data_IF_303261103343
#
_entry.id   IF_303261103343
#
_cell.length_a   1.000
_cell.length_b   1.000
_cell.length_c   1.000
_cell.angle_alpha   90.00
_cell.angle_beta   90.00
_cell.angle_gamma   90.00
#
_symmetry.space_group_name_H-M   'P 1'
#
loop_
_entity.id
_entity.type
_entity.pdbx_description
1 polymer ?
#
# COMPACT_ATOMS: atom_id res chain seq x y z
N UNK A 1 -33.36 0.97 -2.57
CA UNK A 1 -32.31 2.20 -2.39
C UNK A 1 -31.33 1.86 -3.62
N UNK A 2 -31.90 2.94 -4.79
CA UNK A 2 -31.04 2.70 -5.98
C UNK A 2 -29.76 2.52 -5.64
N UNK A 3 -29.07 1.58 -6.79
CA UNK A 3 -27.91 1.68 -7.18
C UNK A 3 -27.99 2.22 -8.29
N UNK A 4 -27.74 3.76 -8.36
CA UNK A 4 -27.44 4.60 -9.31
C UNK A 4 -25.79 4.08 -9.76
N UNK A 5 -25.92 3.96 -11.24
CA UNK A 5 -24.92 4.20 -11.76
C UNK A 5 -24.63 5.48 -11.79
N UNK A 6 -23.71 5.98 -10.81
CA UNK A 6 -23.09 6.87 -10.80
C UNK A 6 -21.30 7.08 -11.45
N UNK A 7 -20.95 7.59 -12.92
CA UNK A 7 -20.22 7.93 -13.10
C UNK A 7 -19.64 9.12 -11.96
N UNK A 8 -18.68 8.35 -11.55
CA UNK A 8 -18.04 9.64 -10.39
C UNK A 8 -18.52 9.36 -8.90
N UNK A 9 -18.50 8.00 -8.15
CA UNK A 9 -18.90 7.72 -7.10
C UNK A 9 -18.33 8.58 -6.46
N UNK A 10 -16.85 9.00 -6.25
CA UNK A 10 -15.79 9.76 -5.31
C UNK A 10 -15.35 10.78 -6.30
N UNK A 11 -16.29 12.14 -5.11
CA UNK A 11 -15.30 13.30 -6.21
C UNK A 11 -13.96 13.68 -4.99
N UNK A 12 -13.92 13.20 -4.02
CA UNK A 12 -13.00 13.19 -3.03
C UNK A 12 -12.19 11.87 -2.54
N UNK A 13 -10.80 11.99 -2.08
CA UNK A 13 -10.04 11.44 -2.22
C UNK A 13 -10.36 11.11 -0.58
N UNK A 14 -11.19 9.63 -0.40
CA UNK A 14 -11.59 9.05 1.33
C UNK A 14 -10.53 8.05 1.51
N UNK A 15 -9.59 8.75 2.79
CA UNK A 15 -8.28 7.92 3.22
C UNK A 15 -8.39 6.74 4.54
N UNK A 16 -8.59 5.83 4.52
CA UNK A 16 -9.29 5.16 5.80
C UNK A 16 -7.48 4.25 6.64
N UNK A 17 -7.51 4.61 8.01
CA UNK A 17 -6.19 3.46 8.69
C UNK A 17 -6.80 2.32 8.71
N UNK A 18 -5.48 1.47 8.31
CA UNK A 18 -5.62 0.19 9.30
C UNK A 18 -4.38 -0.22 9.45
N UNK A 19 -4.54 -1.99 10.10
CA UNK A 19 -3.17 -2.28 10.73
C UNK A 19 -3.55 -4.09 9.63
N UNK A 20 -2.18 -4.02 10.04
CA UNK A 20 -1.56 -5.44 9.69
C UNK A 20 0.09 -5.65 10.59
N UNK A 21 0.27 -6.38 11.70
CA UNK A 21 1.11 -6.83 12.08
C UNK A 21 1.55 -5.69 12.80
N UNK A 22 0.84 -5.27 13.92
CA UNK A 22 0.97 -4.05 14.48
C UNK A 22 1.97 -2.80 13.28
N UNK A 23 1.57 -2.84 12.20
CA UNK A 23 1.94 -1.72 11.28
C UNK A 23 0.72 -0.86 11.09
N UNK A 24 0.92 0.07 11.04
CA UNK A 24 -0.49 1.22 10.93
C UNK A 24 -0.22 1.20 8.73
N UNK A 25 -1.18 1.50 8.55
CA UNK A 25 -1.08 1.64 7.16
C UNK A 25 -2.48 2.74 6.65
N UNK A 26 -2.31 3.27 5.65
CA UNK A 26 -3.03 4.38 5.13
C UNK A 26 -3.76 4.08 3.70
N UNK A 27 -4.87 3.74 4.16
CA UNK A 27 -5.53 2.81 2.23
C UNK A 27 -5.84 4.18 1.99
N UNK A 28 -5.93 5.09 0.29
CA UNK A 28 -6.57 5.96 -0.16
C UNK A 28 -7.29 5.92 -1.00
N UNK A 29 -8.86 5.90 -0.84
CA UNK A 29 -9.91 5.32 -2.43
C UNK A 29 -9.24 6.39 -3.16
N UNK A 30 -9.64 5.98 -4.90
CA UNK A 30 -9.26 6.96 -5.83
C UNK A 30 -10.36 7.22 -6.56
N UNK A 31 -10.55 7.85 -7.33
CA UNK A 31 -11.33 8.00 -8.24
C UNK A 31 -11.71 6.70 -9.13
N UNK A 32 -12.35 5.92 -9.65
CA UNK A 32 -12.05 4.55 -10.23
C UNK A 32 -11.39 5.28 -11.81
N UNK A 33 -11.03 4.29 -12.44
CA UNK A 33 -10.47 4.71 -13.80
C UNK A 33 -12.03 4.64 -14.58
N UNK A 34 -12.17 5.28 -15.49
CA UNK A 34 -13.42 5.07 -16.63
C UNK A 34 -12.85 4.70 -17.88
N UNK A 35 -13.97 4.17 -18.01
CA UNK A 35 -13.59 3.50 -19.47
C UNK A 35 -13.78 4.93 -20.18
N UNK A 36 -12.86 5.20 -21.41
CA UNK A 36 -12.55 6.51 -21.94
C UNK A 36 -12.62 7.63 -20.98
N UNK A 37 -11.63 7.99 -20.79
CA UNK A 37 -11.14 9.25 -19.88
C UNK A 37 -11.00 10.37 -21.41
N UNK A 38 -12.02 11.36 -21.44
CA UNK A 38 -11.48 12.26 -21.94
C UNK A 38 -10.15 12.82 -21.84
N UNK A 39 -9.25 13.02 -22.97
CA UNK A 39 -8.27 14.10 -22.47
C UNK A 39 -8.30 15.29 -22.06
N UNK A 40 -9.28 15.90 -22.16
CA UNK A 40 -9.27 17.31 -21.14
C UNK A 40 -9.67 17.01 -20.01
N UNK A 41 -10.16 16.02 -19.52
CA UNK A 41 -10.78 15.43 -17.82
C UNK A 41 -9.12 15.28 -16.89
N UNK A 42 -8.27 14.63 -17.82
CA UNK A 42 -7.07 14.53 -17.32
C UNK A 42 -6.35 15.63 -16.47
N UNK A 43 -6.31 16.94 -16.32
CA UNK A 43 -6.16 18.18 -15.64
C UNK A 43 -6.80 18.21 -14.59
N UNK A 44 -8.58 17.58 -14.97
CA UNK A 44 -9.31 17.64 -13.25
C UNK A 44 -9.09 16.84 -12.74
N UNK A 45 -8.39 15.71 -12.93
CA UNK A 45 -8.20 14.41 -12.17
C UNK A 45 -6.84 14.69 -11.35
N UNK A 46 -6.16 16.01 -11.63
CA UNK A 46 -4.80 15.65 -11.20
C UNK A 46 -4.27 15.34 -9.67
N UNK A 47 -5.59 16.13 -9.39
CA UNK A 47 -5.06 16.16 -7.53
C UNK A 47 -5.39 14.55 -7.50
N UNK A 48 -6.18 13.94 -7.60
CA UNK A 48 -6.53 12.45 -7.82
C UNK A 48 -5.61 11.47 -8.29
N UNK A 49 -4.85 11.75 -9.08
CA UNK A 49 -3.65 10.92 -9.85
C UNK A 49 -2.25 11.34 -8.55
N UNK A 50 -2.00 12.82 -8.34
CA UNK A 50 -1.12 12.76 -7.26
C UNK A 50 -1.21 12.07 -6.21
N UNK A 51 -2.23 11.53 -5.68
CA UNK A 51 -2.31 10.99 -4.68
C UNK A 51 -1.38 9.43 -4.98
N UNK A 52 -1.88 8.46 -6.50
CA UNK A 52 -1.67 7.22 -6.79
C UNK A 52 0.05 7.61 -7.11
N UNK A 53 0.34 8.75 -7.97
CA UNK A 53 1.98 8.96 -8.13
C UNK A 53 2.51 9.23 -6.44
N UNK A 54 1.98 9.79 -5.71
CA UNK A 54 2.47 9.70 -4.67
C UNK A 54 2.43 8.80 -3.03
N UNK A 55 2.00 7.18 -3.93
CA UNK A 55 2.00 6.39 -2.30
C UNK A 55 3.32 5.54 -2.61
N UNK A 56 3.02 4.68 -1.55
CA UNK A 56 4.01 3.50 -1.69
C UNK A 56 3.92 2.04 -2.15
N UNK A 57 2.61 1.97 -2.68
CA UNK A 57 2.06 0.98 -3.30
C UNK A 57 0.62 0.89 -3.71
N UNK A 58 0.75 0.87 -4.86
CA UNK A 58 -0.76 0.41 -5.68
C UNK A 58 -1.48 -0.64 -5.65
N UNK A 59 -2.89 -0.57 -5.33
CA UNK A 59 -3.85 -2.07 -5.78
C UNK A 59 -4.26 -1.76 -6.76
N UNK A 60 -4.34 -1.98 -7.99
CA UNK A 60 -5.18 -1.97 -9.22
C UNK A 60 -6.33 -3.14 -9.09
N UNK A 61 -7.55 -2.65 -8.66
CA UNK A 61 -8.75 -3.53 -8.43
C UNK A 61 -9.24 -3.89 -9.45
N UNK A 62 -9.64 -4.86 -10.30
CA UNK A 62 -10.48 -5.18 -11.27
C UNK A 62 -11.66 -6.15 -11.28
N UNK A 63 -12.72 -5.92 -11.73
CA UNK A 63 -13.75 -6.87 -11.21
C UNK A 63 -13.21 -8.07 -12.23
N UNK A 64 -13.46 -9.32 -11.43
CA UNK A 64 -12.72 -10.29 -12.20
C UNK A 64 -14.25 -10.77 -12.80
N UNK A 65 -15.66 -10.57 -12.59
CA UNK A 65 -17.01 -11.08 -13.07
C UNK A 65 -16.80 -10.63 -14.58
N UNK A 66 -16.40 -9.35 -15.38
CA UNK A 66 -16.46 -8.26 -16.12
C UNK A 66 -15.27 -8.63 -16.94
N UNK A 67 -14.89 -7.67 -18.56
CA UNK A 67 -13.93 -7.69 -18.87
C UNK A 67 -12.63 -7.07 -18.21
N UNK A 68 -11.34 -8.36 -17.26
CA UNK A 68 -10.50 -7.83 -16.52
C UNK A 68 -10.03 -7.56 -17.40
N UNK A 69 -9.65 -8.45 -18.57
CA UNK A 69 -8.09 -7.68 -19.20
C UNK A 69 -8.48 -6.66 -20.07
N UNK A 70 -9.53 -6.05 -20.14
CA UNK A 70 -9.47 -4.64 -20.66
C UNK A 70 -9.75 -4.04 -19.85
N UNK A 71 -9.73 -3.92 -18.56
CA UNK A 71 -9.81 -3.09 -17.52
C UNK A 71 -8.06 -2.49 -17.20
N UNK A 72 -7.59 -3.96 -16.84
CA UNK A 72 -6.65 -3.93 -16.44
C UNK A 72 -5.36 -3.28 -17.50
N UNK A 73 -5.74 -3.30 -18.46
CA UNK A 73 -4.92 -2.70 -19.50
C UNK A 73 -5.05 -1.30 -19.85
N UNK A 74 -6.20 -0.73 -19.62
CA UNK A 74 -6.16 0.38 -19.78
C UNK A 74 -5.98 0.92 -18.12
N UNK A 75 -5.69 0.36 -17.21
CA UNK A 75 -5.46 1.37 -16.35
C UNK A 75 -3.54 1.05 -16.44
N UNK A 76 -2.99 -0.16 -16.94
CA UNK A 76 -1.78 -0.26 -16.83
C UNK A 76 -0.75 1.13 -17.82
N UNK A 77 -1.95 1.44 -19.01
CA UNK A 77 -1.41 2.29 -19.78
C UNK A 77 -1.40 3.24 -19.17
N UNK A 78 -2.56 3.97 -18.27
CA UNK A 78 -2.63 5.14 -18.28
C UNK A 78 -1.28 5.58 -17.38
N UNK A 79 -1.46 4.70 -16.08
CA UNK A 79 0.04 4.49 -15.26
C UNK A 79 1.53 5.03 -16.25
N UNK A 80 1.50 3.97 -17.26
CA UNK A 80 2.69 4.16 -17.89
C UNK A 80 2.66 5.99 -18.71
N UNK A 81 1.35 6.18 -19.54
CA UNK A 81 1.38 7.84 -19.78
C UNK A 81 2.14 8.94 -18.74
N UNK A 82 1.42 8.46 -17.65
CA UNK A 82 2.01 9.29 -16.23
C UNK A 82 3.21 9.19 -15.98
N UNK A 83 3.81 8.19 -16.13
CA UNK A 83 5.38 7.72 -15.52
C UNK A 83 5.53 7.42 -14.62
N UNK A 84 4.55 6.84 -14.15
CA UNK A 84 4.26 5.69 -12.69
C UNK A 84 5.30 4.78 -12.46
N UNK A 85 5.72 5.19 -11.70
CA UNK A 85 6.95 3.85 -11.31
C UNK A 85 6.39 3.18 -9.88
N UNK A 86 5.65 3.69 -9.56
CA UNK A 86 5.03 3.43 -8.50
C UNK A 86 5.02 1.80 -8.53
N UNK A 87 5.34 0.77 -7.28
CA UNK A 87 4.83 -0.92 -7.36
C UNK A 87 3.42 -0.88 -6.78
N UNK A 88 2.96 -2.12 -7.67
CA UNK A 88 1.18 -2.18 -7.85
C UNK A 88 1.06 -4.05 -7.54
N UNK A 89 -0.04 -4.06 -6.69
CA UNK A 89 -0.35 -5.31 -6.88
C UNK A 89 -1.94 -5.50 -7.38
N UNK A 90 -2.41 -6.63 -8.34
CA UNK A 90 -3.38 -6.43 -9.11
C UNK A 90 -4.27 -7.55 -8.07
N UNK A 91 -5.37 -6.78 -8.15
CA UNK A 91 -6.57 -7.59 -7.25
C UNK A 91 -7.77 -7.42 -7.73
N UNK A 92 -7.89 -8.95 -8.15
CA UNK A 92 -9.44 -9.39 -9.08
C UNK A 92 -10.43 -9.56 -7.76
N UNK A 93 -11.05 -8.51 -7.53
CA UNK A 93 -12.62 -8.59 -7.03
C UNK A 93 -13.85 -9.15 -7.76
N UNK A 94 -15.28 -9.39 -6.84
CA UNK A 94 -15.91 -10.04 -6.81
C UNK A 94 -15.37 -11.62 -7.40
N UNK A 95 -14.33 -12.10 -7.05
CA UNK A 95 -14.11 -13.93 -7.04
C UNK A 95 -15.11 -15.06 -6.81
N UNK A 96 -16.11 -14.15 -5.88
CA UNK A 96 -17.63 -15.16 -5.52
C UNK A 96 -18.29 -15.47 -7.07
N UNK A 97 -17.63 -14.31 -8.12
CA UNK A 97 -18.74 -14.73 -9.19
C UNK A 97 -18.08 -15.30 -10.18
N UNK A 98 -16.98 -15.88 -10.16
CA UNK A 98 -15.88 -16.34 -11.13
C UNK A 98 -15.65 -18.05 -10.99
N UNK A 99 -15.84 -18.90 -11.96
CA UNK A 99 -16.31 -20.75 -11.25
C UNK A 99 -14.62 -21.17 -11.75
N UNK A 100 -13.68 -20.41 -12.39
CA UNK A 100 -12.35 -20.39 -12.37
C UNK A 100 -11.21 -19.46 -11.97
N UNK A 101 -10.01 -19.74 -11.77
CA UNK A 101 -8.81 -18.88 -11.88
C UNK A 101 -8.08 -18.96 -12.48
N UNK A 102 -8.15 -20.14 -13.79
CA UNK A 102 -6.97 -20.51 -14.10
C UNK A 102 -6.75 -19.96 -15.17
N UNK A 103 -7.09 -18.66 -15.89
CA UNK A 103 -7.36 -18.14 -17.05
C UNK A 103 -6.82 -16.43 -16.81
N UNK A 104 -6.84 -16.49 -15.29
CA UNK A 104 -5.60 -15.04 -15.02
C UNK A 104 -4.50 -15.05 -14.94
N UNK A 105 -3.48 -14.23 -14.80
CA UNK A 105 -2.32 -13.88 -14.55
C UNK A 105 -1.98 -14.53 -12.88
N UNK A 106 -0.62 -15.04 -12.79
CA UNK A 106 -0.92 -16.36 -11.25
C UNK A 106 -0.54 -14.84 -10.02
N UNK A 107 0.29 -13.58 -11.01
CA UNK A 107 -0.13 -12.61 -9.67
C UNK A 107 -1.14 -11.98 -9.11
N UNK A 108 -2.14 -12.55 -10.00
CA UNK A 108 -3.59 -11.92 -9.72
C UNK A 108 -3.57 -12.36 -7.87
N UNK A 109 -4.37 -11.43 -7.34
CA UNK A 109 -4.74 -11.55 -5.94
C UNK A 109 -6.32 -11.93 -6.00
N UNK A 110 -7.29 -12.43 -5.63
CA UNK A 110 -8.30 -12.87 -5.66
C UNK A 110 -9.24 -12.12 -4.20
N UNK A 111 -10.12 -11.33 -4.38
CA UNK A 111 -11.00 -10.85 -3.13
C UNK A 111 -12.54 -10.83 -3.40
N UNK A 112 -13.40 -11.44 -2.74
CA UNK A 112 -14.93 -10.81 -2.55
C UNK A 112 -15.04 -9.76 -1.65
N UNK A 113 -14.66 -8.84 -1.66
CA UNK A 113 -14.75 -7.51 -0.45
C UNK A 113 -15.86 -7.41 0.09
N UNK A 114 -17.45 -8.34 -0.46
CA UNK A 114 -18.88 -8.24 0.16
C UNK A 114 -18.74 -9.29 1.33
N UNK A 115 -17.69 -10.02 1.03
CA UNK A 115 -18.00 -11.50 2.35
C UNK A 115 -16.84 -11.53 2.67
N UNK A 116 -15.92 -10.61 2.72
CA UNK A 116 -14.70 -10.79 3.07
C UNK A 116 -13.41 -12.07 2.17
N UNK A 117 -13.95 -12.35 1.72
CA UNK A 117 -12.85 -14.21 0.64
C UNK A 117 -11.53 -12.92 0.48
N UNK A 118 -10.62 -13.89 0.52
CA UNK A 118 -9.21 -13.33 0.21
C UNK A 118 -8.60 -12.04 0.54
N UNK A 119 -9.79 -11.56 1.71
CA UNK A 119 -9.01 -10.42 2.19
C UNK A 119 -7.51 -10.24 3.07
N UNK A 120 -7.72 -11.82 4.07
CA UNK A 120 -6.29 -11.52 4.61
C UNK A 120 -5.28 -11.86 3.96
N UNK A 121 -5.36 -13.13 2.64
CA UNK A 121 -4.36 -13.23 1.51
C UNK A 121 -3.69 -11.69 1.15
N UNK A 122 -4.81 -10.84 1.15
CA UNK A 122 -4.03 -9.29 0.14
C UNK A 122 -3.29 -9.05 1.21
N UNK A 123 -3.97 -8.50 2.29
CA UNK A 123 -3.31 -8.21 3.58
C UNK A 123 -1.75 -8.75 3.41
N UNK A 124 -1.74 -10.03 3.92
CA UNK A 124 -0.37 -10.57 3.74
C UNK A 124 0.25 -10.47 2.66
N UNK A 125 -0.12 -10.54 1.69
CA UNK A 125 0.68 -10.06 0.22
C UNK A 125 1.22 -8.36 0.69
N UNK A 126 0.36 -7.18 0.88
CA UNK A 126 0.72 -6.42 0.97
C UNK A 126 2.10 -5.88 2.21
N UNK A 127 1.83 -7.31 3.64
CA UNK A 127 3.00 -7.19 4.47
C UNK A 127 4.18 -7.66 4.04
N UNK A 128 4.36 -8.36 3.00
CA UNK A 128 5.16 -9.53 2.07
C UNK A 128 6.15 -8.14 2.07
N UNK A 129 5.10 -7.17 1.12
CA UNK A 129 5.77 -6.43 -0.10
C UNK A 129 6.59 -4.99 0.86
N UNK A 130 5.76 -5.31 1.72
CA UNK A 130 6.33 -3.81 2.61
C UNK A 130 7.56 -4.32 3.68
N UNK A 131 7.76 -5.91 3.99
CA UNK A 131 8.58 -6.40 4.57
C UNK A 131 10.34 -6.17 4.18
N UNK A 132 10.09 -6.53 2.66
CA UNK A 132 10.81 -6.82 1.83
C UNK A 132 11.29 -5.07 1.40
N UNK A 133 10.50 -4.15 1.88
CA UNK A 133 11.61 -3.01 1.90
C UNK A 133 12.03 -2.39 3.35
N UNK A 134 11.82 -3.38 3.98
CA UNK A 134 12.53 -3.13 5.56
C UNK A 134 13.64 -3.68 5.72
N UNK A 135 14.43 -3.49 6.41
CA UNK A 135 15.61 -4.07 7.36
C UNK A 135 15.66 -4.30 8.94
N UNK A 136 16.02 -5.52 8.98
CA UNK A 136 15.74 -5.53 10.67
C UNK A 136 17.34 -5.19 10.88
N UNK A 137 17.28 -3.87 11.82
CA UNK A 137 18.42 -3.94 12.67
C UNK A 137 18.77 -3.47 14.28
N UNK A 138 19.53 -3.81 14.79
CA UNK A 138 19.78 -3.46 16.22
C UNK A 138 20.66 -2.44 16.55
N UNK A 139 19.93 -1.56 17.45
CA UNK A 139 20.26 0.10 17.98
C UNK A 139 20.80 -0.11 18.89
N UNK A 140 21.60 0.68 19.44
CA UNK A 140 22.20 0.91 20.98
C UNK A 140 21.76 2.45 20.96
N UNK A 141 20.68 2.84 22.16
CA UNK A 141 20.50 4.41 22.57
C UNK A 141 20.86 4.88 23.61
N UNK A 142 21.74 5.50 23.37
CA UNK A 142 22.48 6.01 24.82
C UNK A 142 21.43 7.04 25.53
N UNK A 143 21.27 6.79 27.09
CA UNK A 143 20.25 7.48 27.58
C UNK A 143 20.44 9.04 27.13
N UNK A 144 21.41 9.91 26.75
CA UNK A 144 21.33 11.02 26.14
C UNK A 144 21.14 11.38 25.47
N UNK A 145 20.39 10.32 24.44
CA UNK A 145 19.90 10.43 23.36
C UNK A 145 18.55 10.13 22.62
N UNK A 146 17.97 9.46 24.29
CA UNK A 146 16.86 8.92 24.13
C UNK A 146 15.68 9.97 23.32
N UNK A 147 15.75 11.74 23.76
CA UNK A 147 14.73 12.65 23.11
C UNK A 147 15.33 12.58 21.77
N UNK A 148 16.21 12.31 21.01
CA UNK A 148 16.50 12.42 19.69
C UNK A 148 15.80 11.32 19.10
N UNK A 149 16.07 10.13 19.80
CA UNK A 149 15.73 8.85 19.15
C UNK A 149 14.64 8.89 19.62
N UNK A 150 13.67 9.24 19.78
CA UNK A 150 11.86 9.97 20.42
C UNK A 150 11.47 10.34 19.03
N UNK A 151 12.21 11.04 18.68
CA UNK A 151 11.70 11.77 17.43
C UNK A 151 11.57 10.66 16.41
N UNK A 152 12.59 9.71 15.94
CA UNK A 152 13.20 8.74 15.11
C UNK A 152 12.00 7.39 15.30
N UNK A 153 11.36 7.44 16.37
CA UNK A 153 10.76 6.23 16.75
C UNK A 153 9.39 5.60 15.55
N UNK A 154 8.85 7.15 14.65
CA UNK A 154 7.74 6.45 14.36
C UNK A 154 8.08 6.18 12.89
N UNK A 155 9.46 6.24 12.74
CA UNK A 155 10.26 5.43 11.33
C UNK A 155 10.60 4.10 11.85
N UNK A 156 10.30 3.26 12.97
CA UNK A 156 11.10 1.93 13.75
C UNK A 156 9.86 1.57 14.48
N UNK A 157 9.75 0.38 13.68
CA UNK A 157 8.89 -0.90 14.33
C UNK A 157 9.66 -1.42 15.53
N UNK A 158 9.70 -1.16 16.80
CA UNK A 158 10.84 -1.68 17.90
C UNK A 158 9.80 -3.10 18.32
N UNK A 159 10.34 -3.87 17.87
CA UNK A 159 10.32 -6.27 18.05
C UNK A 159 10.31 -5.84 19.61
N UNK A 160 11.88 -5.51 20.15
CA UNK A 160 12.16 -6.05 21.15
C UNK A 160 13.38 -4.87 21.85
N UNK A 161 12.88 -4.71 23.24
CA UNK A 161 13.84 -3.43 24.05
C UNK A 161 14.03 -4.13 25.34
N UNK A 162 15.74 -3.83 24.92
CA UNK A 162 16.12 -4.19 26.53
C UNK A 162 16.87 -2.85 27.18
N UNK A 163 17.26 -2.85 28.29
CA UNK A 163 17.40 -1.86 29.06
C UNK A 163 19.00 -2.05 29.63
N UNK A 164 19.84 -1.20 29.73
CA UNK A 164 21.84 -1.57 29.97
C UNK A 164 21.69 -0.59 30.78
N UNK A 165 23.01 -0.38 31.56
CA UNK A 165 23.79 0.44 32.36
C UNK A 165 23.50 2.02 31.73
N UNK A 166 23.70 2.39 30.29
CA UNK A 166 23.99 3.74 29.72
C UNK A 166 23.34 3.75 28.67
N UNK A 167 22.86 2.72 28.03
CA UNK A 167 22.34 2.65 27.07
C UNK A 167 20.50 1.88 26.85
N UNK A 168 20.10 1.89 25.80
CA UNK A 168 18.67 0.97 25.32
C UNK A 168 19.35 0.18 24.30
N UNK A 169 19.25 -1.29 24.38
CA UNK A 169 18.92 -1.60 23.02
C UNK A 169 17.67 -1.43 22.47
N UNK A 170 17.74 -2.04 20.93
CA UNK A 170 16.68 -2.14 20.61
C UNK A 170 16.53 -3.01 19.56
N UNK A 171 16.01 -4.25 19.00
CA UNK A 171 15.78 -4.65 17.74
C UNK A 171 14.58 -3.98 16.75
N UNK A 172 14.80 -3.70 15.96
CA UNK A 172 13.21 -2.65 15.27
C UNK A 172 13.85 -3.29 13.59
N UNK A 173 12.63 -3.00 12.72
CA UNK A 173 12.78 -2.92 11.51
C UNK A 173 12.25 -1.33 10.95
N UNK A 174 13.10 -1.45 10.12
CA UNK A 174 13.41 0.27 9.67
C UNK A 174 13.22 -0.14 7.77
N UNK A 175 12.35 0.60 7.49
CA UNK A 175 12.04 0.99 5.79
C UNK A 175 13.42 1.53 5.77
N UNK A 176 14.33 0.51 4.45
CA UNK A 176 15.16 0.84 4.25
C UNK A 176 15.40 2.63 3.58
N UNK A 177 14.37 3.35 3.32
CA UNK A 177 14.84 4.84 2.91
C UNK A 177 14.96 5.41 3.66
N UNK A 178 14.97 4.72 5.17
CA UNK A 178 14.89 5.59 6.89
C UNK A 178 16.01 5.24 7.40
N UNK A 179 16.55 4.16 7.06
CA UNK A 179 17.98 3.48 7.45
C UNK A 179 18.66 4.64 8.28
N UNK A 180 18.95 5.48 7.10
CA UNK A 180 19.91 6.35 6.83
C UNK A 180 20.16 7.15 8.36
N UNK A 181 18.69 7.62 9.05
CA UNK A 181 18.61 8.81 10.27
C UNK A 181 19.05 7.72 11.51
N UNK A 182 19.07 6.42 11.45
CA UNK A 182 19.56 5.99 12.77
C UNK A 182 20.91 5.15 12.43
N UNK A 183 21.91 5.82 11.71
CA UNK A 183 23.33 5.78 11.50
C UNK A 183 23.80 5.87 12.58
N UNK A 184 23.71 6.56 13.48
CA UNK A 184 24.45 6.91 14.76
C UNK A 184 24.23 5.54 15.68
N UNK A 185 23.20 5.31 15.72
CA UNK A 185 22.87 4.33 16.80
C UNK A 185 22.76 2.32 16.34
N UNK A 186 22.90 2.34 14.93
CA UNK A 186 22.90 0.90 14.54
C UNK A 186 24.48 0.36 15.00
N UNK A 187 24.50 -0.50 15.81
CA UNK A 187 24.77 -1.77 15.91
C UNK A 187 25.28 -2.90 14.23
N UNK A 188 26.99 -2.65 14.29
CA UNK A 188 27.29 -3.39 12.66
C UNK A 188 27.29 -4.88 13.63
#
# INVERSE_FOLDING_TARGET
IYAADRLFATLDTTSRKFIIDDREYLLTDTVGFLRELPHNLISAFHSTLESALNCDLLLIVCDASDDYAMQLDTTLKTLQELHCEVPHLIVMNKSEAVPSFDEYPPECIFVAAKNGAGIEGLKNKIAEFFSQSCSSVHLRVPYLKLNEYGKLKKFAAERNVRYGDDFVEIDAEIENRYLHKFSDYRVL
#
